data_IF_182067051933
#
_entry.id   IF_182067051933
#
_cell.length_a   1.000
_cell.length_b   1.000
_cell.length_c   1.000
_cell.angle_alpha   90.00
_cell.angle_beta   90.00
_cell.angle_gamma   90.00
#
_symmetry.space_group_name_H-M   'P 1'
#
loop_
_entity.id
_entity.type
_entity.pdbx_description
1 polymer ?
#
# COMPACT_ATOMS: atom_id res chain seq x y z
N UNK A 1 47.51 35.10 -30.37
CA UNK A 1 46.88 34.70 -29.90
C UNK A 1 45.89 35.27 -29.01
N UNK A 2 44.52 35.28 -28.43
CA UNK A 2 44.13 35.66 -26.75
C UNK A 2 43.90 34.35 -26.72
N UNK A 3 44.11 34.43 -25.08
CA UNK A 3 43.49 32.83 -24.39
C UNK A 3 42.27 32.97 -24.71
N UNK A 4 41.64 31.76 -25.25
CA UNK A 4 39.97 31.61 -24.84
C UNK A 4 39.43 31.41 -23.90
N UNK A 5 38.52 32.14 -23.43
CA UNK A 5 38.04 32.13 -22.12
C UNK A 5 36.71 31.08 -21.80
N UNK A 6 36.98 29.88 -21.23
CA UNK A 6 36.38 28.60 -21.33
C UNK A 6 35.12 29.52 -20.19
N UNK A 7 33.88 29.00 -20.64
CA UNK A 7 32.81 28.89 -20.37
C UNK A 7 32.24 27.95 -19.33
N UNK A 8 32.16 28.13 -18.02
CA UNK A 8 31.72 27.05 -17.21
C UNK A 8 30.35 27.42 -17.34
N UNK A 9 29.63 26.01 -17.68
CA UNK A 9 28.36 25.86 -17.79
C UNK A 9 28.17 25.28 -16.29
N UNK A 10 27.33 25.98 -15.57
CA UNK A 10 27.12 25.49 -14.46
C UNK A 10 25.82 25.15 -14.66
N UNK A 11 25.95 23.47 -15.02
CA UNK A 11 24.64 22.91 -14.61
C UNK A 11 23.64 22.93 -12.93
N UNK A 12 22.98 23.38 -12.87
CA UNK A 12 22.01 23.54 -12.31
C UNK A 12 21.53 22.38 -11.97
N UNK A 13 21.77 22.29 -10.19
CA UNK A 13 21.65 20.88 -10.11
C UNK A 13 20.27 20.57 -9.97
N UNK A 14 19.24 19.14 -10.28
CA UNK A 14 17.78 19.18 -10.55
C UNK A 14 17.33 19.62 -9.05
N UNK A 15 16.03 19.92 -9.13
CA UNK A 15 15.45 20.43 -8.22
C UNK A 15 14.66 19.05 -7.49
N UNK A 16 14.76 18.45 -5.65
CA UNK A 16 13.86 17.54 -5.45
C UNK A 16 12.63 18.13 -6.12
N UNK A 17 12.54 16.41 -6.13
CA UNK A 17 10.77 16.22 -6.50
C UNK A 17 10.05 16.77 -5.29
N UNK A 18 8.98 17.00 -5.95
CA UNK A 18 7.47 17.07 -4.59
C UNK A 18 7.30 15.70 -4.34
N UNK A 19 6.96 15.89 -2.57
CA UNK A 19 5.93 14.62 -2.12
C UNK A 19 4.91 14.53 -2.64
N UNK A 20 4.08 13.52 -2.39
CA UNK A 20 3.13 12.97 -2.67
C UNK A 20 1.80 13.53 -1.46
N UNK A 21 0.55 14.41 -1.85
CA UNK A 21 -0.41 13.96 -0.79
C UNK A 21 -0.47 13.19 -0.51
N UNK A 22 -1.11 12.46 0.73
CA UNK A 22 -1.99 11.24 1.04
C UNK A 22 -2.91 10.82 -0.21
N UNK A 23 -3.67 11.42 -0.97
CA UNK A 23 -4.78 11.06 -1.89
C UNK A 23 -4.17 10.36 -3.21
N UNK A 24 -3.21 11.35 -3.21
CA UNK A 24 -2.20 10.47 -4.66
C UNK A 24 -1.26 9.80 -4.15
N UNK A 25 -0.89 9.22 -2.99
CA UNK A 25 -0.35 7.90 -2.73
C UNK A 25 -1.11 6.87 -3.05
N UNK A 26 -2.08 7.07 -2.06
CA UNK A 26 -3.63 6.10 -1.79
C UNK A 26 -3.96 5.31 -3.28
N UNK A 27 -4.01 6.69 -4.53
CA UNK A 27 -4.68 6.22 -5.58
C UNK A 27 -3.36 5.42 -6.59
N UNK A 28 -1.84 5.74 -6.61
CA UNK A 28 -0.76 4.82 -6.56
C UNK A 28 -0.72 3.50 -6.08
N UNK A 29 -0.97 3.48 -5.14
CA UNK A 29 -1.09 2.17 -3.89
C UNK A 29 -2.13 1.19 -4.65
N UNK A 30 -3.61 1.63 -5.46
CA UNK A 30 -4.09 1.11 -5.93
C UNK A 30 -4.06 0.63 -7.46
N UNK A 31 -3.08 1.55 -7.72
CA UNK A 31 -3.11 1.40 -9.42
C UNK A 31 -1.79 0.52 -9.55
N UNK A 32 -1.32 0.49 -8.43
CA UNK A 32 0.28 -0.40 -8.98
C UNK A 32 -0.11 -1.63 -8.38
N UNK A 33 -0.55 -1.62 -7.39
CA UNK A 33 -0.90 -3.26 -6.58
C UNK A 33 -2.16 -3.61 -7.62
N UNK A 34 -3.22 -3.07 -8.64
CA UNK A 34 -4.41 -3.59 -9.49
C UNK A 34 -2.99 -4.56 -10.69
N UNK A 35 -1.93 -3.13 -11.20
CA UNK A 35 -1.45 -3.50 -12.54
C UNK A 35 -0.34 -5.28 -11.52
N UNK A 36 0.26 -5.14 -10.94
CA UNK A 36 1.32 -6.17 -10.02
C UNK A 36 0.58 -7.22 -10.08
N UNK A 37 -0.70 -7.13 -9.33
CA UNK A 37 -1.51 -8.58 -9.21
C UNK A 37 -1.78 -9.13 -10.38
N UNK A 38 -2.19 -8.29 -11.80
CA UNK A 38 -2.49 -8.63 -13.27
C UNK A 38 -1.29 -9.21 -13.72
N UNK A 39 -0.23 -8.54 -13.73
CA UNK A 39 1.21 -9.36 -13.85
C UNK A 39 1.41 -10.60 -13.62
N UNK A 40 1.27 -10.53 -12.21
CA UNK A 40 1.21 -12.46 -11.27
C UNK A 40 0.85 -13.37 -12.17
N UNK A 41 -0.89 -13.16 -12.37
CA UNK A 41 -1.36 -13.86 -12.77
C UNK A 41 -1.41 -14.28 -14.41
N UNK A 42 -0.72 -13.18 -15.06
CA UNK A 42 0.05 -13.79 -16.38
C UNK A 42 1.06 -14.77 -16.21
N UNK A 43 1.83 -14.14 -15.45
CA UNK A 43 2.98 -14.41 -15.18
C UNK A 43 2.80 -16.19 -14.64
N UNK A 44 1.89 -16.49 -13.94
CA UNK A 44 1.26 -18.14 -13.57
C UNK A 44 0.99 -18.36 -14.43
N UNK A 45 0.40 -17.81 -15.56
CA UNK A 45 -0.39 -18.82 -16.93
C UNK A 45 0.75 -19.04 -17.38
N UNK A 46 1.68 -18.27 -17.49
CA UNK A 46 2.67 -18.49 -18.81
C UNK A 46 3.26 -20.03 -18.73
N UNK A 47 4.38 -20.62 -19.98
CA UNK A 47 5.16 -22.03 -19.46
C UNK A 47 6.32 -21.84 -19.01
N UNK A 48 6.87 -20.45 -18.42
CA UNK A 48 7.76 -20.27 -17.88
C UNK A 48 7.77 -20.26 -16.13
N UNK A 49 6.40 -20.58 -15.48
CA UNK A 49 5.61 -20.87 -14.68
C UNK A 49 5.94 -22.37 -13.82
N UNK A 50 6.84 -22.52 -13.03
CA UNK A 50 7.25 -23.79 -12.19
C UNK A 50 5.63 -24.04 -11.32
N UNK A 51 4.38 -24.53 -12.01
CA UNK A 51 2.96 -24.59 -11.25
C UNK A 51 3.52 -25.93 -9.98
N UNK A 52 4.40 -26.73 -10.20
CA UNK A 52 4.19 -28.32 -9.57
C UNK A 52 5.49 -27.44 -8.65
N UNK A 53 6.27 -26.69 -8.78
CA UNK A 53 6.85 -26.36 -7.53
C UNK A 53 5.91 -25.55 -6.52
N UNK A 54 5.39 -24.66 -7.03
CA UNK A 54 4.54 -23.63 -6.21
C UNK A 54 3.49 -24.13 -5.63
N UNK A 55 3.12 -24.83 -6.28
CA UNK A 55 2.10 -25.83 -5.33
C UNK A 55 2.25 -26.53 -4.23
N UNK A 56 3.77 -27.26 -4.23
CA UNK A 56 4.17 -28.31 -3.26
C UNK A 56 4.60 -27.31 -1.78
N UNK A 57 4.34 -26.07 -2.29
CA UNK A 57 5.15 -25.11 -1.10
C UNK A 57 4.09 -23.68 -0.63
N UNK A 58 2.86 -23.64 -1.29
CA UNK A 58 1.93 -23.02 -0.58
C UNK A 58 0.67 -23.86 0.29
N UNK A 59 0.44 -22.96 1.07
CA UNK A 59 -0.63 -23.14 2.10
C UNK A 59 -1.82 -23.90 1.75
N UNK A 60 -2.17 -22.69 0.61
CA UNK A 60 -3.56 -23.23 0.03
C UNK A 60 -3.59 -23.60 -1.63
N UNK A 61 -3.31 -24.48 -1.94
CA UNK A 61 -3.49 -24.90 -3.68
C UNK A 61 -4.81 -24.18 -4.41
N UNK A 62 -6.11 -24.59 -3.60
CA UNK A 62 -6.72 -24.53 -3.96
C UNK A 62 -7.54 -22.74 -4.33
N UNK A 63 -7.04 -21.99 -2.78
CA UNK A 63 -7.43 -20.65 -3.20
C UNK A 63 -6.25 -19.88 -4.06
N UNK A 64 -4.96 -20.48 -3.84
CA UNK A 64 -3.83 -19.94 -5.42
C UNK A 64 -5.19 -19.83 -6.82
N UNK A 65 -4.71 -21.58 -7.01
CA UNK A 65 -6.04 -21.87 -8.52
C UNK A 65 -6.98 -20.58 -8.54
N UNK A 66 -8.06 -20.57 -7.75
CA UNK A 66 -8.86 -19.56 -8.07
C UNK A 66 -8.35 -17.77 -7.86
N UNK A 67 -7.07 -18.03 -7.25
CA UNK A 67 -6.57 -16.48 -7.64
C UNK A 67 -6.14 -16.15 -9.06
N UNK A 68 -5.56 -17.51 -9.59
CA UNK A 68 -4.75 -17.46 -11.02
C UNK A 68 -5.68 -17.30 -11.71
N UNK A 69 -7.19 -18.13 -11.66
CA UNK A 69 -8.10 -18.00 -12.23
C UNK A 69 -9.37 -16.53 -12.64
N UNK A 70 -8.19 -15.27 -11.78
CA UNK A 70 -9.26 -14.29 -11.63
C UNK A 70 -9.95 -13.53 -10.24
N UNK A 71 -10.38 -14.95 -9.36
CA UNK A 71 -10.79 -14.25 -8.61
C UNK A 71 -10.19 -13.76 -7.65
N UNK A 72 -10.40 -13.11 -6.27
CA UNK A 72 -10.03 -11.78 -5.26
C UNK A 72 -8.76 -12.57 -4.72
N UNK A 73 -7.37 -12.13 -4.50
CA UNK A 73 -6.38 -12.39 -4.03
C UNK A 73 -6.73 -12.10 -2.23
N UNK A 74 -7.25 -11.45 -1.99
CA UNK A 74 -8.15 -10.79 -0.81
C UNK A 74 -9.36 -12.00 -0.09
N UNK A 75 -9.95 -12.63 0.29
CA UNK A 75 -11.46 -13.42 0.97
C UNK A 75 -11.74 -12.44 1.61
N UNK A 76 -13.66 -12.87 1.88
CA UNK A 76 -14.15 -11.92 2.53
C UNK A 76 -13.61 -12.21 3.69
N UNK A 77 -13.33 -13.30 4.53
CA UNK A 77 -13.18 -13.01 5.87
C UNK A 77 -12.00 -12.14 6.57
N UNK A 78 -11.20 -12.16 5.56
CA UNK A 78 -9.99 -11.39 5.60
C UNK A 78 -10.24 -9.88 5.92
N UNK A 79 -11.18 -9.15 4.82
CA UNK A 79 -11.59 -8.08 4.57
C UNK A 79 -12.82 -7.54 5.91
N UNK A 80 -13.28 -8.51 6.12
CA UNK A 80 -14.35 -8.32 7.77
C UNK A 80 -13.23 -8.35 8.71
N UNK A 81 -12.17 -9.19 9.00
CA UNK A 81 -11.40 -8.75 9.91
C UNK A 81 -10.64 -7.85 10.23
N UNK A 82 -10.16 -7.30 8.72
CA UNK A 82 -9.63 -6.04 8.64
C UNK A 82 -10.40 -4.45 8.85
N UNK A 83 -11.97 -5.22 8.62
CA UNK A 83 -12.41 -3.96 8.81
C UNK A 83 -13.34 -3.89 10.37
N UNK A 84 -13.26 -4.88 11.15
CA UNK A 84 -13.12 -4.54 12.70
C UNK A 84 -12.24 -4.45 13.14
N UNK A 85 -11.30 -4.75 12.68
CA UNK A 85 -9.73 -4.36 13.63
C UNK A 85 -9.21 -2.81 13.03
N UNK A 86 -9.58 -2.28 11.98
CA UNK A 86 -8.96 -1.02 11.41
C UNK A 86 -10.33 -0.61 11.00
N UNK A 87 -11.37 -0.54 10.60
CA UNK A 87 -12.27 0.12 10.13
C UNK A 87 -12.96 1.22 10.94
N UNK A 88 -13.94 1.64 10.52
CA UNK A 88 -14.58 2.95 10.98
C UNK A 88 -15.26 2.69 12.83
N UNK A 89 -15.48 1.41 12.76
CA UNK A 89 -15.89 1.26 14.14
C UNK A 89 -14.94 1.17 15.28
N UNK A 90 -13.53 0.88 14.48
CA UNK A 90 -12.31 0.92 15.69
C UNK A 90 -11.74 2.34 15.93
N UNK A 91 -12.24 3.63 15.32
CA UNK A 91 -12.05 4.43 15.59
C UNK A 91 -12.73 5.61 16.73
N UNK A 92 -14.28 5.25 16.60
CA UNK A 92 -14.97 5.42 17.53
C UNK A 92 -14.72 5.18 18.67
N UNK A 93 -14.13 3.87 19.59
CA UNK A 93 -13.89 3.49 20.19
C UNK A 93 -12.45 4.05 21.24
N UNK A 94 -11.68 4.56 20.43
CA UNK A 94 -10.50 5.15 20.57
C UNK A 94 -11.62 6.98 21.15
N UNK A 95 -12.02 7.40 20.33
CA UNK A 95 -11.95 8.85 20.43
C UNK A 95 -13.03 8.96 21.81
N UNK A 96 -14.21 8.27 21.88
CA UNK A 96 -14.71 8.02 23.44
C UNK A 96 -13.74 7.98 24.58
N UNK A 97 -13.06 7.35 24.43
CA UNK A 97 -11.34 7.31 25.44
C UNK A 97 -10.82 8.65 26.13
N UNK A 98 -10.87 9.49 25.12
CA UNK A 98 -9.86 10.69 25.29
C UNK A 98 -10.83 11.20 25.97
N UNK A 99 -12.30 11.91 25.84
CA UNK A 99 -12.85 13.11 25.88
C UNK A 99 -13.65 12.16 27.67
N UNK A 100 -13.48 11.38 28.39
CA UNK A 100 -14.08 11.05 29.60
C UNK A 100 -13.11 11.68 31.07
N UNK A 101 -11.91 12.09 30.38
CA UNK A 101 -11.11 12.64 31.74
C UNK A 101 -11.41 14.43 32.21
N UNK A 102 -11.70 15.09 31.71
CA UNK A 102 -12.07 16.60 31.68
C UNK A 102 -12.96 17.10 32.83
N UNK A 103 -13.78 16.69 33.38
CA UNK A 103 -14.45 16.84 34.45
C UNK A 103 -14.51 16.36 35.42
N UNK A 104 -14.20 17.05 36.43
CA UNK A 104 -14.08 17.26 37.88
C UNK A 104 -13.05 18.34 38.35
N UNK A 105 -13.90 19.27 38.39
CA UNK A 105 -13.62 20.73 39.21
C UNK A 105 -12.57 21.22 40.11
N UNK A 106 -12.66 22.28 40.40
CA UNK A 106 -11.81 23.19 41.56
C UNK A 106 -13.12 23.05 42.25
N UNK A 107 -12.72 22.87 43.57
CA UNK A 107 -13.66 23.67 44.93
C UNK A 107 -12.74 24.25 46.41
N UNK A 108 -12.94 25.56 45.96
CA UNK A 108 -12.00 26.10 47.19
C UNK A 108 -12.42 25.27 49.05
N UNK A 109 -11.61 25.05 49.93
CA UNK A 109 -11.40 26.29 51.16
C UNK A 109 -10.16 25.88 52.06
#
# INVERSE_FOLDING_TARGET
CPPGRRVQSSKRAPTPPRLLTEEEYRLQGEVETRKALAELRSFCQSPDFSAWSTVSRIQSPKRFADFVGGASHVTPNEVSVHEREFGLESLFVDEQLFEEDDDDDDDDD
#
